data_IF_909660837976
#
_entry.id   IF_909660837976
#
_cell.length_a   1.000
_cell.length_b   1.000
_cell.length_c   1.000
_cell.angle_alpha   90.00
_cell.angle_beta   90.00
_cell.angle_gamma   90.00
#
_symmetry.space_group_name_H-M   'P 1'
#
loop_
_entity.id
_entity.type
_entity.pdbx_description
1 polymer ?
#
# COMPACT_ATOMS: atom_id res chain seq x y z
N UNK A 1 9.63 -0.84 12.58
CA UNK A 1 8.86 -2.49 12.12
C UNK A 1 8.54 -1.97 10.64
N UNK A 2 8.34 -2.69 9.00
CA UNK A 2 8.35 -2.37 7.91
C UNK A 2 7.33 -3.29 7.71
N UNK A 3 6.61 -2.68 6.57
CA UNK A 3 5.83 -3.69 5.93
C UNK A 3 5.91 -3.37 4.31
N UNK A 4 6.59 -4.83 3.52
CA UNK A 4 6.66 -4.72 2.20
C UNK A 4 4.83 -4.51 1.47
N UNK A 5 4.82 -3.78 0.38
CA UNK A 5 3.80 -3.98 -0.51
C UNK A 5 3.48 -3.71 -1.67
N UNK A 6 3.36 -5.06 -2.45
CA UNK A 6 3.21 -5.65 -3.60
C UNK A 6 2.30 -5.81 -4.42
N UNK A 7 2.48 -6.30 -5.58
CA UNK A 7 1.68 -7.26 -6.70
C UNK A 7 2.73 -8.35 -6.92
N UNK A 8 1.94 -9.64 -7.20
CA UNK A 8 2.11 -10.75 -7.96
C UNK A 8 1.42 -11.44 -8.40
N UNK A 9 1.57 -10.92 -9.87
CA UNK A 9 0.33 -11.46 -11.38
C UNK A 9 -0.69 -10.72 -10.42
N UNK A 10 -1.62 -11.27 -10.23
CA UNK A 10 -3.05 -10.76 -10.27
C UNK A 10 -3.56 -10.66 -8.70
N UNK A 11 -2.45 -10.75 -7.76
CA UNK A 11 -2.76 -10.66 -6.54
C UNK A 11 -2.29 -9.71 -6.06
N UNK A 12 -2.80 -8.56 -5.33
CA UNK A 12 -1.66 -7.36 -4.21
C UNK A 12 -1.59 -7.87 -2.88
N UNK A 13 -0.43 -8.16 -2.14
CA UNK A 13 -0.33 -8.55 -1.28
C UNK A 13 0.54 -7.71 0.03
N UNK A 14 0.67 -7.78 0.95
CA UNK A 14 1.23 -6.68 2.29
C UNK A 14 1.77 -7.84 3.12
N UNK A 15 3.27 -7.62 3.65
CA UNK A 15 3.52 -8.86 4.20
C UNK A 15 4.37 -7.99 5.49
N UNK A 16 3.86 -8.10 6.69
CA UNK A 16 4.70 -7.49 7.91
C UNK A 16 5.49 -8.04 8.66
N UNK A 17 6.89 -7.86 9.03
CA UNK A 17 7.58 -8.47 9.61
C UNK A 17 7.80 -8.05 11.46
N UNK A 18 7.44 -8.63 11.89
CA UNK A 18 7.92 -8.46 13.71
C UNK A 18 9.15 -9.39 14.11
N UNK A 19 9.28 -9.16 15.42
CA UNK A 19 10.86 -9.74 16.18
C UNK A 19 10.43 -11.14 15.75
N UNK A 20 9.21 -11.89 15.85
CA UNK A 20 8.91 -13.20 15.86
C UNK A 20 8.14 -13.73 14.91
N UNK A 21 7.32 -12.73 14.43
CA UNK A 21 6.55 -13.76 13.56
C UNK A 21 6.27 -13.05 12.15
N UNK A 22 5.90 -13.53 10.84
CA UNK A 22 5.34 -12.66 9.54
C UNK A 22 4.11 -12.79 9.08
N UNK A 23 3.58 -11.67 8.84
CA UNK A 23 2.24 -11.60 8.48
C UNK A 23 2.14 -11.21 6.94
N UNK A 24 1.39 -12.05 6.51
CA UNK A 24 0.97 -11.71 5.19
C UNK A 24 -0.14 -11.65 4.91
N UNK A 25 -0.90 -10.97 4.44
CA UNK A 25 -2.60 -10.50 3.74
C UNK A 25 -2.20 -10.49 2.15
N UNK A 26 -2.94 -11.37 1.22
CA UNK A 26 -3.35 -11.78 0.13
C UNK A 26 -4.74 -11.06 -0.16
N UNK A 27 -4.74 -9.97 -1.30
CA UNK A 27 -5.83 -9.66 -1.70
C UNK A 27 -5.91 -10.25 -3.47
N UNK A 28 -7.04 -11.07 -3.67
CA UNK A 28 -7.29 -11.32 -5.36
C UNK A 28 -8.40 -10.02 -5.93
N UNK A 29 -7.99 -10.51 -7.29
CA UNK A 29 -8.52 -9.42 -8.28
C UNK A 29 -10.05 -9.49 -7.71
N UNK A 30 -10.77 -10.54 -7.44
CA UNK A 30 -11.95 -10.52 -6.70
C UNK A 30 -12.53 -9.89 -5.78
N UNK A 31 -11.26 -9.39 -5.08
CA UNK A 31 -11.66 -8.67 -3.62
C UNK A 31 -11.08 -7.43 -3.83
N UNK A 32 -10.68 -6.67 -5.15
CA UNK A 32 -10.56 -5.35 -5.74
C UNK A 32 -10.92 -4.99 -6.85
N UNK A 33 -11.48 -3.23 -6.64
CA UNK A 33 -11.81 -2.82 -7.53
C UNK A 33 -11.25 -3.03 -8.80
N UNK A 34 -9.65 -2.37 -8.96
CA UNK A 34 -9.02 -3.15 -10.08
C UNK A 34 -7.91 -3.18 -9.62
N UNK A 35 -6.96 -4.05 -10.78
CA UNK A 35 -5.52 -4.37 -10.53
C UNK A 35 -5.22 -4.38 -11.27
N UNK A 36 -3.65 -3.60 -11.92
CA UNK A 36 -3.06 -3.89 -12.46
C UNK A 36 -2.31 -4.64 -12.94
N UNK A 37 -1.83 -6.04 -13.34
CA UNK A 37 -0.93 -7.49 -13.18
C UNK A 37 0.14 -6.56 -13.19
N UNK A 38 1.29 -6.84 -12.43
CA UNK A 38 2.45 -6.94 -12.30
C UNK A 38 3.46 -7.55 -11.23
N UNK A 39 4.75 -7.72 -11.31
CA UNK A 39 5.78 -8.13 -10.08
C UNK A 39 6.51 -7.08 -10.07
N UNK A 40 5.53 -6.82 -8.28
CA UNK A 40 6.69 -5.49 -8.06
C UNK A 40 6.39 -5.74 -6.57
N UNK A 41 7.46 -5.07 -5.92
CA UNK A 41 7.06 -4.83 -4.38
C UNK A 41 8.11 -4.01 -4.06
N UNK A 42 7.72 -2.97 -3.04
CA UNK A 42 8.66 -2.38 -2.31
C UNK A 42 8.78 -2.44 -0.40
N UNK A 43 9.54 -2.13 -0.01
CA UNK A 43 9.47 -1.76 1.18
C UNK A 43 9.11 -0.21 2.03
N UNK A 44 8.18 -0.15 3.04
CA UNK A 44 7.81 0.72 3.71
C UNK A 44 7.61 0.97 4.96
N UNK A 45 8.05 2.21 5.97
CA UNK A 45 7.65 2.04 7.08
C UNK A 45 5.91 1.89 7.43
N UNK A 46 5.68 0.99 8.37
CA UNK A 46 4.56 0.64 8.70
C UNK A 46 4.09 1.38 9.84
N UNK A 47 4.63 2.53 10.36
CA UNK A 47 4.25 3.46 11.11
C UNK A 47 3.62 4.52 10.43
N UNK A 48 4.30 4.49 9.25
CA UNK A 48 3.31 6.10 8.23
C UNK A 48 2.58 5.39 7.17
N UNK A 49 2.13 4.04 7.29
CA UNK A 49 1.21 3.25 6.87
C UNK A 49 -0.01 3.59 7.39
N UNK A 50 0.19 3.31 8.97
CA UNK A 50 -0.46 2.90 9.85
C UNK A 50 -1.20 5.06 10.51
N UNK A 51 0.12 5.52 9.85
CA UNK A 51 -0.77 7.11 10.07
C UNK A 51 -1.85 7.65 8.91
N UNK A 52 -1.42 6.82 8.13
CA UNK A 52 -1.96 7.32 6.89
C UNK A 52 -3.85 7.15 6.62
N UNK A 53 -3.62 5.01 7.14
CA UNK A 53 -4.89 4.82 7.33
C UNK A 53 -5.74 5.85 8.16
N UNK A 54 -5.93 6.04 9.14
CA UNK A 54 -6.22 7.29 9.69
C UNK A 54 -6.86 7.97 8.75
N UNK A 55 -6.14 8.83 8.19
CA UNK A 55 -6.22 9.62 7.10
C UNK A 55 -7.61 8.80 5.87
N UNK A 56 -7.56 7.63 5.49
CA UNK A 56 -7.83 7.29 4.62
C UNK A 56 -9.31 6.66 4.74
N UNK A 57 -9.77 6.28 6.74
CA UNK A 57 -10.76 5.84 6.92
C UNK A 57 -12.32 6.05 6.63
N UNK A 58 -12.33 7.07 6.19
CA UNK A 58 -13.48 8.03 5.04
C UNK A 58 -13.33 7.73 4.11
N UNK A 59 -12.50 7.68 3.21
CA UNK A 59 -12.72 7.60 1.95
C UNK A 59 -13.33 6.08 1.52
N UNK A 60 -14.46 6.20 0.47
CA UNK A 60 -14.82 4.78 -0.22
C UNK A 60 -14.15 3.91 -0.79
N UNK A 61 -13.20 4.43 -2.00
CA UNK A 61 -12.23 4.05 -2.72
C UNK A 61 -10.72 4.68 -2.39
N UNK A 62 -9.63 3.91 -2.38
CA UNK A 62 -8.33 3.82 -2.12
C UNK A 62 -7.62 3.66 -3.62
N UNK A 63 -6.62 4.48 -3.97
CA UNK A 63 -5.93 3.84 -4.85
C UNK A 63 -4.51 3.60 -4.91
N UNK A 64 -3.86 2.66 -4.87
CA UNK A 64 -2.20 2.47 -4.24
C UNK A 64 -1.35 2.27 -6.14
N UNK A 65 -0.78 3.45 -6.03
CA UNK A 65 0.69 3.26 -6.86
C UNK A 65 1.56 2.89 -6.51
N UNK A 66 2.23 1.25 -7.00
CA UNK A 66 3.03 0.39 -6.63
C UNK A 66 4.30 0.46 -7.84
N UNK A 67 5.30 0.95 -7.29
CA UNK A 67 6.56 0.98 -8.52
C UNK A 67 8.08 0.80 -7.78
N UNK A 68 8.62 -0.10 -8.33
CA UNK A 68 10.09 -0.41 -8.13
C UNK A 68 11.01 0.47 -7.82
N UNK A 69 11.16 0.50 -6.74
CA UNK A 69 12.22 1.60 -5.94
C UNK A 69 11.53 3.07 -6.26
N UNK A 70 9.88 2.73 -6.08
CA UNK A 70 9.30 4.71 -6.00
C UNK A 70 8.60 4.67 -5.67
N UNK A 71 8.46 5.82 -4.58
CA UNK A 71 7.54 6.59 -3.94
C UNK A 71 6.14 5.93 -3.92
N UNK A 72 5.53 5.02 -2.90
CA UNK A 72 4.24 4.77 -2.52
C UNK A 72 3.20 5.88 -3.07
N UNK A 73 2.28 5.94 -3.74
CA UNK A 73 1.73 7.15 -4.18
C UNK A 73 0.17 6.76 -3.60
N UNK A 74 -0.35 7.04 -2.50
CA UNK A 74 -1.71 6.97 -2.42
C UNK A 74 -3.13 7.98 -2.51
N UNK A 75 -3.42 7.72 -3.32
CA UNK A 75 -4.94 8.74 -4.00
C UNK A 75 -6.06 8.41 -3.57
N UNK A 76 -7.26 9.38 -2.70
CA UNK A 76 -8.07 8.72 -2.37
C UNK A 76 -8.93 9.90 -2.27
N UNK A 77 -10.20 9.92 -1.98
CA UNK A 77 -10.84 11.32 -2.67
C UNK A 77 -12.51 10.87 -0.77
N UNK A 78 -12.57 12.65 0.09
CA UNK A 78 -13.21 12.63 0.58
C UNK A 78 -14.35 13.53 0.50
N UNK A 79 -15.63 13.71 1.43
CA UNK A 79 -16.36 14.67 0.93
C UNK A 79 -16.95 14.34 -0.29
N UNK A 80 -17.84 13.35 -0.96
CA UNK A 80 -18.06 12.97 -1.81
C UNK A 80 -17.05 13.40 -3.12
N UNK A 81 -15.98 13.64 -3.13
CA UNK A 81 -15.06 13.69 -4.37
C UNK A 81 -14.67 15.47 -4.23
N UNK A 82 -15.28 16.28 -3.46
CA UNK A 82 -14.87 17.13 -3.01
C UNK A 82 -13.57 17.91 -2.88
N UNK A 83 -12.79 16.96 -1.87
CA UNK A 83 -11.64 16.74 -1.44
C UNK A 83 -10.73 15.77 -2.16
N UNK A 84 -9.74 16.08 -2.76
CA UNK A 84 -8.75 14.90 -2.90
C UNK A 84 -7.56 15.09 -2.57
N UNK A 85 -7.09 13.57 -1.76
CA UNK A 85 -6.02 13.91 -1.06
C UNK A 85 -4.57 13.30 -1.69
N UNK A 86 -3.44 13.08 -1.77
CA UNK A 86 -2.32 12.32 -2.10
C UNK A 86 -1.48 12.46 -1.31
N UNK A 87 -1.30 10.81 -0.75
CA UNK A 87 0.01 10.55 0.15
C UNK A 87 1.20 9.96 -0.94
N UNK A 88 2.43 10.61 -0.31
CA UNK A 88 3.67 10.13 -0.72
C UNK A 88 4.42 9.50 -0.17
N UNK A 89 5.19 8.24 0.15
CA UNK A 89 5.83 7.80 0.99
C UNK A 89 6.87 6.99 0.50
N UNK A 90 8.25 7.91 0.79
CA UNK A 90 9.61 6.98 -0.20
C UNK A 90 9.71 5.87 0.20
N UNK A 91 10.41 4.66 -0.74
CA UNK A 91 10.51 3.50 0.03
C UNK A 91 11.67 4.01 0.69
N UNK A 92 11.46 2.49 1.65
CA UNK A 92 13.06 2.10 2.66
C UNK A 92 13.58 1.22 1.55
N UNK A 93 14.80 1.55 1.79
CA UNK A 93 16.22 1.09 0.76
C UNK A 93 16.35 -0.22 2.20
N UNK A 94 16.04 -1.49 1.99
CA UNK A 94 16.95 -2.55 2.85
C UNK A 94 18.48 -2.07 2.25
N UNK A 95 19.40 -1.37 3.02
CA UNK A 95 20.62 -1.67 3.30
C UNK A 95 20.76 -3.04 4.00
N UNK A 96 21.61 -3.53 3.01
CA UNK A 96 22.01 -5.03 3.60
C UNK A 96 23.31 -4.32 4.74
#
# INVERSE_FOLDING_TARGET
ENIVLGVDGEEFYMEAEGEMDKLRLGLGKEQLIDLTPETVSSLYSLEYISSMSKGMSHAENITLNLGKNYPLQVDFALAEGKVKVSYLLAPRIESE
#
